data_IF_151709574661
#
_entry.id   IF_151709574661
#
_cell.length_a   1.000
_cell.length_b   1.000
_cell.length_c   1.000
_cell.angle_alpha   90.00
_cell.angle_beta   90.00
_cell.angle_gamma   90.00
#
_symmetry.space_group_name_H-M   'P 1'
#
loop_
_entity.id
_entity.type
_entity.pdbx_description
1 polymer ?
#
# COMPACT_ATOMS: atom_id res chain seq x y z
N UNK A 1 15.09 -6.43 9.35
CA UNK A 1 14.76 -8.14 9.43
C UNK A 1 14.93 -8.91 8.42
N UNK A 2 14.46 -9.92 8.69
CA UNK A 2 15.78 -11.19 8.19
C UNK A 2 14.76 -11.72 6.57
N UNK A 3 14.06 -11.20 6.59
CA UNK A 3 13.11 -11.15 5.20
C UNK A 3 13.27 -10.06 4.77
N UNK A 4 12.64 -9.71 3.21
CA UNK A 4 11.98 -8.48 2.90
C UNK A 4 10.86 -8.50 3.30
N UNK A 5 10.53 -7.09 3.23
CA UNK A 5 9.18 -5.99 3.72
C UNK A 5 8.08 -6.62 2.19
N UNK A 6 7.23 -7.24 2.71
CA UNK A 6 5.99 -7.58 1.71
C UNK A 6 5.30 -6.44 1.59
N UNK A 7 4.72 -5.46 0.48
CA UNK A 7 4.42 -4.37 0.35
C UNK A 7 3.05 -4.89 -0.14
N UNK A 8 2.05 -4.67 -0.10
CA UNK A 8 0.47 -4.48 -1.13
C UNK A 8 0.56 -2.51 -1.48
N UNK A 9 0.80 -2.33 -2.55
CA UNK A 9 0.58 -0.87 -3.02
C UNK A 9 -1.25 -0.74 -3.84
N UNK A 10 -1.91 -0.26 -3.04
CA UNK A 10 -3.10 -0.01 -3.36
C UNK A 10 -3.09 0.24 -5.25
N UNK A 11 -4.74 -0.48 -6.09
CA UNK A 11 -4.94 -0.07 -7.19
C UNK A 11 -4.72 1.86 -7.57
N UNK A 12 -4.92 2.36 -6.38
CA UNK A 12 -5.03 4.04 -6.55
C UNK A 12 -3.58 4.42 -6.25
N UNK A 13 -2.96 3.89 -5.88
CA UNK A 13 -1.32 3.93 -5.96
C UNK A 13 -0.97 4.00 -7.31
N UNK A 14 -1.02 2.81 -7.84
CA UNK A 14 -0.62 2.86 -9.08
C UNK A 14 -1.19 3.83 -10.28
N UNK A 15 -2.41 4.15 -10.39
CA UNK A 15 -3.15 4.93 -11.07
C UNK A 15 -2.76 6.60 -10.90
N UNK A 16 -2.20 6.63 -9.90
CA UNK A 16 -1.68 8.47 -9.02
C UNK A 16 -0.29 8.34 -9.58
N UNK A 17 0.39 7.23 -9.40
CA UNK A 17 1.48 7.39 -10.13
C UNK A 17 1.61 7.46 -11.57
N UNK A 18 1.12 6.82 -12.42
CA UNK A 18 1.24 6.82 -14.14
C UNK A 18 0.41 8.30 -14.17
N UNK A 19 -0.40 8.53 -13.76
CA UNK A 19 -1.25 10.13 -13.64
C UNK A 19 0.03 11.18 -13.78
N UNK A 20 0.66 11.07 -12.44
CA UNK A 20 1.36 12.22 -12.08
C UNK A 20 2.66 12.22 -13.10
N UNK A 21 3.12 11.14 -13.48
CA UNK A 21 3.62 10.56 -14.90
C UNK A 21 3.33 11.59 -15.61
N UNK A 22 2.20 11.38 -16.49
CA UNK A 22 1.45 12.16 -17.22
C UNK A 22 1.44 13.79 -17.32
N UNK A 23 1.17 14.08 -15.86
CA UNK A 23 1.25 15.52 -15.88
C UNK A 23 2.48 16.38 -15.47
N UNK A 24 3.55 15.19 -15.55
CA UNK A 24 5.27 16.14 -15.56
C UNK A 24 5.20 16.11 -13.95
N UNK A 25 4.15 15.75 -12.94
CA UNK A 25 4.64 15.93 -11.87
C UNK A 25 6.00 14.93 -11.62
N UNK A 26 6.65 15.51 -10.37
CA UNK A 26 7.78 14.37 -9.93
C UNK A 26 8.14 14.51 -8.56
N UNK A 27 8.80 13.76 -7.89
CA UNK A 27 9.03 13.21 -6.84
C UNK A 27 8.07 13.43 -5.59
N UNK A 28 6.68 12.43 -5.90
CA UNK A 28 5.25 12.52 -5.41
C UNK A 28 5.64 11.67 -4.48
N UNK A 29 5.14 10.87 -3.15
CA UNK A 29 4.59 10.01 -2.57
C UNK A 29 4.31 8.65 -3.64
N UNK A 30 3.71 8.86 -4.38
CA UNK A 30 3.13 7.63 -4.98
C UNK A 30 4.35 7.04 -5.99
N UNK A 31 4.82 7.92 -6.72
CA UNK A 31 6.11 7.52 -7.47
C UNK A 31 7.31 7.22 -6.48
N UNK A 32 7.84 7.81 -5.44
CA UNK A 32 8.82 7.28 -4.87
C UNK A 32 8.35 5.68 -4.04
N UNK A 33 6.99 6.06 -3.66
CA UNK A 33 6.84 4.26 -3.34
C UNK A 33 7.08 3.07 -4.36
N UNK A 34 6.56 3.17 -5.53
CA UNK A 34 6.08 2.82 -6.82
C UNK A 34 8.00 2.55 -7.27
N UNK A 35 8.98 3.46 -6.95
CA UNK A 35 10.20 3.56 -7.38
C UNK A 35 10.71 2.50 -6.40
N UNK A 36 10.43 2.54 -4.95
CA UNK A 36 10.98 1.81 -4.20
C UNK A 36 11.27 0.16 -4.24
N UNK A 37 9.38 -0.05 -4.69
CA UNK A 37 9.21 -1.55 -4.86
C UNK A 37 9.76 -1.80 -6.26
N UNK A 38 10.34 -1.42 -7.27
CA UNK A 38 10.78 -1.88 -8.21
C UNK A 38 12.11 -1.42 -8.40
N UNK A 39 12.55 -0.81 -7.32
CA UNK A 39 14.33 -0.82 -7.01
C UNK A 39 14.34 -1.83 -6.02
N UNK A 40 13.67 -2.88 -5.50
CA UNK A 40 13.40 -3.69 -4.35
C UNK A 40 13.90 -3.32 -3.16
N UNK A 41 13.70 -2.04 -2.95
CA UNK A 41 14.54 -1.48 -1.85
C UNK A 41 13.19 -0.83 -1.05
N UNK A 42 13.20 -0.53 0.64
CA UNK A 42 12.55 -0.28 1.21
C UNK A 42 13.45 0.58 2.71
N UNK A 43 13.23 1.90 2.21
CA UNK A 43 14.08 2.84 3.18
C UNK A 43 15.76 2.30 2.77
N UNK A 44 16.39 2.21 4.18
CA UNK A 44 17.92 2.52 3.74
C UNK A 44 18.25 0.97 4.30
N UNK A 45 18.03 -0.12 4.56
CA UNK A 45 18.34 -1.58 4.88
C UNK A 45 17.95 -2.32 4.77
N UNK A 46 16.19 -2.15 4.46
CA UNK A 46 15.49 -3.50 4.06
C UNK A 46 15.51 -3.72 2.60
N UNK A 47 15.17 -4.92 2.08
CA UNK A 47 14.37 -5.16 0.71
C UNK A 47 13.09 -4.83 0.92
N UNK A 48 12.34 -4.51 -0.57
CA UNK A 48 10.74 -4.70 -0.50
C UNK A 48 10.62 -5.76 -1.48
N UNK A 49 9.50 -6.52 -1.03
CA UNK A 49 8.71 -7.28 -2.31
C UNK A 49 7.53 -6.67 -2.40
N UNK A 50 7.24 -7.02 -3.66
CA UNK A 50 5.59 -6.22 -4.42
C UNK A 50 4.86 -7.62 -4.09
N UNK A 51 3.81 -7.29 -3.49
CA UNK A 51 2.33 -8.38 -3.92
C UNK A 51 1.35 -7.97 -4.57
N UNK A 52 1.02 -8.46 -4.86
CA UNK A 52 -0.33 -7.84 -6.00
C UNK A 52 -0.82 -9.74 -6.70
N UNK A 53 -2.51 -8.54 -6.57
CA UNK A 53 -3.28 -10.14 -6.94
C UNK A 53 -3.14 -9.77 -8.65
N UNK A 54 -4.36 -11.03 -9.27
CA UNK A 54 -4.71 -11.12 -10.47
C UNK A 54 -5.68 -9.67 -10.80
N UNK A 55 -6.54 -10.11 -9.53
CA UNK A 55 -8.14 -8.81 -9.59
C UNK A 55 -7.63 -7.44 -9.56
N UNK A 56 -6.57 -7.35 -8.44
CA UNK A 56 -5.92 -6.09 -8.57
C UNK A 56 -5.43 -5.24 -10.27
N UNK A 57 -5.02 -6.48 -10.03
CA UNK A 57 -4.03 -5.91 -12.17
C UNK A 57 -5.51 -5.96 -13.20
N UNK A 58 -6.79 -6.48 -13.16
CA UNK A 58 -7.22 -6.52 -14.10
C UNK A 58 -8.22 -5.22 -13.41
N UNK A 59 -8.49 -5.00 -12.22
CA UNK A 59 -9.09 -4.11 -11.44
C UNK A 59 -8.37 -2.50 -12.27
N UNK A 60 -6.90 -2.57 -12.00
CA UNK A 60 -6.08 -1.63 -12.44
C UNK A 60 -6.43 -1.35 -14.30
N UNK A 61 -6.43 -2.43 -14.84
CA UNK A 61 -6.53 -2.18 -16.25
C UNK A 61 -7.86 -1.35 -16.87
N UNK A 62 -9.00 -1.64 -15.75
CA UNK A 62 -10.19 -1.56 -15.99
C UNK A 62 -10.61 0.01 -15.97
N UNK A 63 -9.34 0.46 -14.44
CA UNK A 63 -9.53 1.92 -14.46
C UNK A 63 -8.65 2.72 -15.07
N UNK A 64 -7.20 1.95 -16.02
CA UNK A 64 -7.08 2.90 -16.90
C UNK A 64 -7.57 3.04 -18.29
N UNK A 65 -8.22 2.16 -18.43
CA UNK A 65 -9.10 2.22 -19.66
C UNK A 65 -10.26 3.05 -19.69
N UNK A 66 -10.63 3.33 -18.65
CA UNK A 66 -11.85 4.33 -18.64
C UNK A 66 -11.25 5.70 -18.30
N UNK A 67 -10.27 5.52 -17.70
CA UNK A 67 -8.95 7.25 -17.79
C UNK A 67 -8.73 7.66 -19.41
N UNK A 68 -8.99 6.24 -20.27
CA UNK A 68 -8.72 6.45 -22.27
C UNK A 68 -7.05 6.63 -22.27
N UNK A 69 -6.09 5.64 -21.07
CA UNK A 69 -4.99 5.06 -21.40
C UNK A 69 -4.54 3.88 -22.82
N UNK A 70 -4.06 4.25 -23.63
CA UNK A 70 -4.10 2.97 -24.99
C UNK A 70 -3.46 1.64 -24.54
N UNK A 71 -4.34 0.58 -24.94
CA UNK A 71 -3.70 -0.63 -25.08
C UNK A 71 -2.31 -1.06 -24.62
N UNK A 72 -1.58 -0.53 -25.52
CA UNK A 72 0.12 -1.22 -25.44
C UNK A 72 0.35 -0.41 -23.92
N UNK A 73 0.13 0.42 -23.73
CA UNK A 73 0.62 1.80 -22.35
C UNK A 73 0.08 0.28 -21.27
N UNK A 74 -1.15 -0.19 -21.13
CA UNK A 74 -1.55 -0.69 -20.42
C UNK A 74 -0.64 -2.42 -20.14
N UNK A 75 -0.79 -2.38 -21.08
CA UNK A 75 -0.54 -3.83 -21.31
C UNK A 75 1.33 -3.88 -20.96
N UNK A 76 2.16 -2.34 -21.32
CA UNK A 76 3.34 -2.27 -20.63
C UNK A 76 3.35 -2.02 -19.36
N UNK A 77 2.24 -1.23 -18.65
CA UNK A 77 2.64 -1.20 -17.57
C UNK A 77 2.05 -1.82 -16.49
N UNK A 78 0.92 -2.71 -17.04
CA UNK A 78 0.45 -3.73 -15.90
C UNK A 78 1.73 -5.12 -15.81
N UNK A 79 2.52 -5.18 -16.98
CA UNK A 79 3.01 -5.88 -17.41
C UNK A 79 4.66 -5.73 -16.41
N UNK A 80 4.89 -4.72 -16.15
CA UNK A 80 6.03 -3.83 -15.91
C UNK A 80 5.70 -4.10 -14.14
N UNK A 81 4.67 -4.19 -13.79
CA UNK A 81 4.54 -4.41 -11.85
C UNK A 81 4.33 -6.20 -11.88
N UNK A 82 4.04 -6.90 -12.57
CA UNK A 82 4.05 -8.02 -13.01
C UNK A 82 5.57 -8.80 -12.56
N UNK A 83 6.22 -8.11 -13.42
CA UNK A 83 7.73 -8.44 -13.50
C UNK A 83 8.40 -7.81 -12.23
N UNK A 84 8.16 -6.89 -12.02
CA UNK A 84 8.46 -6.44 -10.22
C UNK A 84 8.42 -6.99 -9.10
N UNK A 85 7.43 -7.77 -9.30
CA UNK A 85 6.80 -8.87 -8.00
C UNK A 85 8.08 -9.61 -8.47
N UNK A 86 8.03 -10.32 -9.32
CA UNK A 86 8.18 -12.07 -9.77
C UNK A 86 9.99 -12.02 -10.05
N UNK A 87 10.78 -10.81 -10.29
CA UNK A 87 11.82 -10.33 -9.99
C UNK A 87 12.28 -10.02 -8.57
N UNK A 88 11.38 -9.94 -8.21
CA UNK A 88 11.45 -9.18 -6.73
C UNK A 88 12.29 -10.12 -5.69
N UNK A 89 12.64 -10.07 -4.35
CA UNK A 89 13.32 -10.65 -3.32
C UNK A 89 13.14 -12.05 -3.32
N UNK A 90 11.77 -12.29 -2.81
CA UNK A 90 11.04 -13.84 -2.62
C UNK A 90 10.54 -14.34 -4.54
N UNK A 91 10.39 -13.90 -5.11
CA UNK A 91 10.58 -14.08 -6.69
C UNK A 91 9.03 -14.34 -6.95
N UNK A 92 8.11 -13.82 -6.48
CA UNK A 92 6.86 -14.22 -6.65
C UNK A 92 5.62 -14.31 -7.58
N UNK A 93 5.23 -14.81 -7.92
CA UNK A 93 3.78 -14.85 -9.01
C UNK A 93 2.78 -14.02 -8.14
N UNK A 94 1.51 -13.36 -9.32
CA UNK A 94 0.36 -12.77 -9.02
C UNK A 94 -0.39 -13.53 -8.09
N UNK A 95 -0.72 -13.72 -7.13
CA UNK A 95 -1.88 -14.05 -6.16
C UNK A 95 -3.36 -14.17 -6.76
N UNK A 96 -3.40 -15.88 -6.73
CA UNK A 96 -5.09 -15.93 -7.14
C UNK A 96 -5.61 -16.58 -5.91
N UNK A 97 -6.88 -15.45 -5.46
CA UNK A 97 -7.54 -15.17 -4.50
C UNK A 97 -8.85 -16.23 -4.62
N UNK A 98 -9.32 -17.16 -4.09
CA UNK A 98 -9.90 -17.83 -3.90
C UNK A 98 -11.24 -18.04 -2.84
N UNK A 99 -11.55 -16.87 -2.48
CA UNK A 99 -12.37 -16.31 -1.50
C UNK A 99 -11.57 -15.37 -0.52
N UNK A 100 -12.46 -15.56 0.47
CA UNK A 100 -11.86 -14.68 1.96
C UNK A 100 -12.06 -12.98 1.79
N UNK A 101 -12.74 -12.82 0.81
CA UNK A 101 -13.23 -11.40 0.90
C UNK A 101 -14.59 -11.22 2.00
N UNK A 102 -14.96 -12.51 1.05
CA UNK A 102 -16.78 -12.60 2.70
C UNK A 102 -16.32 -11.95 3.74
N UNK A 103 -14.83 -12.46 4.57
CA UNK A 103 -14.65 -12.22 5.68
C UNK A 103 -14.50 -10.64 5.88
N UNK A 104 -14.58 -10.32 5.21
CA UNK A 104 -13.98 -8.84 5.56
C UNK A 104 -15.66 -7.95 5.13
N UNK A 105 -16.02 -7.52 6.49
CA UNK A 105 -17.19 -6.93 6.24
C UNK A 105 -17.18 -5.29 5.54
N UNK A 106 -16.83 -5.02 4.22
CA UNK A 106 -16.30 -4.11 3.71
C UNK A 106 -17.83 -3.94 2.59
N UNK A 107 -18.29 -2.84 2.35
CA UNK A 107 -18.99 -2.21 1.72
C UNK A 107 -18.38 -2.21 -0.14
N UNK A 108 -17.52 -1.94 -0.17
CA UNK A 108 -16.25 -2.24 -1.69
C UNK A 108 -16.03 -3.75 -1.86
N UNK A 109 -16.44 -4.27 -3.38
CA UNK A 109 -15.59 -5.29 -3.49
C UNK A 109 -13.62 -5.38 -3.49
N UNK A 110 -13.90 -4.27 -4.55
CA UNK A 110 -12.70 -3.72 -4.76
C UNK A 110 -11.47 -3.58 -3.54
N UNK A 111 -11.64 -2.60 -2.54
CA UNK A 111 -10.76 -2.62 -1.44
C UNK A 111 -11.12 -3.67 -0.46
N UNK A 112 -12.07 -4.61 -0.98
CA UNK A 112 -12.01 -5.85 -0.24
C UNK A 112 -11.16 -7.57 -0.69
N UNK A 113 -11.14 -7.00 -2.11
CA UNK A 113 -10.22 -7.88 -2.94
C UNK A 113 -8.38 -7.73 -2.76
N UNK A 114 -8.51 -6.03 -2.22
CA UNK A 114 -7.20 -5.69 -1.92
C UNK A 114 -6.70 -6.47 -0.76
N UNK A 115 -7.55 -6.39 0.34
CA UNK A 115 -7.54 -6.56 1.43
C UNK A 115 -7.32 -8.02 1.62
N UNK A 116 -7.94 -8.67 1.04
CA UNK A 116 -7.81 -10.01 0.87
C UNK A 116 -6.61 -10.68 0.32
N UNK A 117 -6.16 -9.39 -0.94
CA UNK A 117 -4.60 -10.04 -0.99
C UNK A 117 -3.68 -9.85 -0.29
N UNK A 118 -3.64 -8.55 0.81
CA UNK A 118 -3.17 -8.27 1.28
C UNK A 118 -2.92 -9.67 3.22
N UNK A 119 -3.93 -10.18 3.61
CA UNK A 119 -3.60 -11.28 4.18
C UNK A 119 -3.65 -12.58 3.06
N UNK A 120 -3.65 -13.13 2.21
CA UNK A 120 -3.44 -14.15 1.90
C UNK A 120 -1.98 -14.45 1.16
N UNK A 121 -1.33 -12.96 0.98
CA UNK A 121 0.10 -13.30 0.63
C UNK A 121 0.96 -12.47 2.27
N UNK A 122 0.48 -12.69 3.87
CA UNK A 122 1.15 -12.14 4.37
C UNK A 122 1.79 -11.09 4.37
N UNK A 123 1.80 -10.26 4.06
CA UNK A 123 1.76 -8.80 3.62
C UNK A 123 2.31 -8.31 4.94
N UNK A 124 2.87 -7.46 4.88
CA UNK A 124 3.73 -6.68 6.38
C UNK A 124 2.66 -5.29 6.26
N UNK A 125 2.66 -4.60 4.80
CA UNK A 125 2.37 -3.39 4.95
C UNK A 125 1.42 -3.50 3.65
N UNK A 126 0.41 -2.48 3.39
CA UNK A 126 -1.07 -2.10 2.83
C UNK A 126 -0.54 -0.18 2.60
N UNK A 127 -0.45 0.10 1.48
CA UNK A 127 -0.28 1.28 1.15
C UNK A 127 -1.58 1.94 0.26
N UNK A 128 -2.33 3.04 1.25
CA UNK A 128 -3.61 3.29 0.40
C UNK A 128 -3.98 4.87 0.32
N UNK A 129 -4.50 5.89 -0.68
CA UNK A 129 -4.73 6.96 -0.57
C UNK A 129 -6.16 6.98 0.11
N UNK A 130 -7.00 6.29 0.68
CA UNK A 130 -8.52 5.97 0.93
C UNK A 130 -8.43 4.82 2.17
N UNK A 131 -7.47 5.46 3.40
CA UNK A 131 -7.76 4.58 4.56
C UNK A 131 -8.98 4.04 4.97
N UNK A 132 -10.05 5.28 4.74
CA UNK A 132 -11.08 5.00 5.47
C UNK A 132 -12.34 3.61 5.23
N UNK A 133 -11.97 3.39 3.54
CA UNK A 133 -12.56 2.24 3.47
C UNK A 133 -12.13 0.88 3.76
N UNK A 134 -10.93 1.05 4.33
CA UNK A 134 -10.26 -0.11 5.22
C UNK A 134 -10.46 -0.31 6.59
N UNK A 135 -11.48 1.11 7.14
CA UNK A 135 -11.71 0.74 8.38
C UNK A 135 -12.87 -0.23 9.08
N UNK A 136 -12.53 -0.96 9.41
CA UNK A 136 -13.61 -1.78 9.99
C UNK A 136 -13.50 -1.99 11.49
N UNK A 137 -14.28 -2.54 12.39
CA UNK A 137 -14.29 -3.35 13.80
C UNK A 137 -12.93 -4.27 14.27
N UNK A 138 -12.72 -4.35 13.34
CA UNK A 138 -11.77 -5.62 13.89
C UNK A 138 -9.96 -5.11 13.32
N UNK A 139 -10.32 -3.37 13.15
CA UNK A 139 -8.73 -2.91 12.89
C UNK A 139 -8.33 -2.34 14.13
N UNK A 140 -7.58 -2.19 14.44
CA UNK A 140 -6.89 -1.25 15.60
C UNK A 140 -6.99 -0.04 15.03
N UNK A 141 -6.79 1.18 15.18
CA UNK A 141 -6.51 2.65 14.48
C UNK A 141 -5.90 3.68 15.86
N UNK A 142 -4.82 4.21 15.23
CA UNK A 142 -3.97 4.95 15.75
C UNK A 142 -3.93 6.32 14.85
N UNK A 143 -3.98 7.76 15.39
CA UNK A 143 -3.73 8.51 14.55
C UNK A 143 -1.94 9.02 14.50
N UNK A 144 -2.02 9.78 13.50
CA UNK A 144 -0.41 9.32 13.15
C UNK A 144 0.40 10.65 13.19
N UNK A 145 -0.27 11.53 11.71
CA UNK A 145 0.74 12.56 11.59
C UNK A 145 -0.41 13.83 10.93
N UNK A 146 -0.70 15.20 11.04
CA UNK A 146 -1.16 16.02 10.31
C UNK A 146 -1.01 16.88 9.36
N UNK A 147 -1.42 16.50 8.56
CA UNK A 147 -1.02 16.80 6.81
C UNK A 147 -2.24 18.06 6.58
N UNK A 148 -1.65 19.52 5.79
CA UNK A 148 -1.91 20.49 4.81
C UNK A 148 -2.80 19.55 3.98
N UNK A 149 -3.95 19.64 3.43
CA UNK A 149 -4.66 19.63 2.86
C UNK A 149 -4.77 21.06 1.90
N UNK A 150 -4.97 21.20 0.78
CA UNK A 150 -5.70 22.42 -0.14
C UNK A 150 -7.07 22.26 0.00
N UNK A 151 -7.46 21.52 0.39
CA UNK A 151 -8.93 21.50 0.56
C UNK A 151 -9.95 21.83 1.82
N UNK A 152 -9.01 21.67 2.57
CA UNK A 152 -9.53 21.19 4.16
C UNK A 152 -8.73 21.84 5.31
N UNK A 153 -7.33 22.13 4.81
CA UNK A 153 -6.74 23.17 5.68
C UNK A 153 -5.45 21.75 6.18
N UNK A 154 -6.12 21.49 7.60
CA UNK A 154 -5.57 20.04 8.14
C UNK A 154 -6.41 18.78 7.93
N UNK A 155 -5.09 18.44 7.91
CA UNK A 155 -6.71 16.56 8.21
C UNK A 155 -5.49 15.68 8.91
N UNK A 156 -5.66 14.86 10.29
CA UNK A 156 -5.24 13.98 10.54
C UNK A 156 -5.10 12.73 9.59
N UNK A 157 -4.25 12.23 9.64
CA UNK A 157 -3.67 10.62 8.98
C UNK A 157 -3.62 9.76 9.91
N UNK A 158 -4.17 8.66 9.78
CA UNK A 158 -4.69 7.39 10.67
C UNK A 158 -3.51 6.29 10.03
N UNK A 159 -3.36 5.41 10.83
CA UNK A 159 -2.92 3.91 10.64
C UNK A 159 -3.62 2.78 11.14
N UNK A 160 -4.05 1.89 10.54
CA UNK A 160 -5.08 0.62 10.60
C UNK A 160 -3.81 -0.54 11.15
N UNK A 161 -4.44 -1.38 11.76
CA UNK A 161 -3.43 -2.87 11.92
C UNK A 161 -4.74 -3.79 12.30
N UNK A 162 -4.34 -4.89 11.31
CA UNK A 162 -5.14 -5.54 11.45
C UNK A 162 -4.51 -7.20 12.08
N UNK A 163 -4.91 -7.54 13.14
CA UNK A 163 -4.60 -9.18 13.35
C UNK A 163 -5.52 -10.23 13.50
N UNK A 164 -5.21 -10.82 12.36
CA UNK A 164 -6.79 -11.88 11.95
C UNK A 164 -5.53 -13.29 12.05
N UNK A 165 -6.00 -14.45 12.85
CA UNK A 165 -5.05 -15.15 12.58
C UNK A 165 -3.64 -15.21 13.00
N UNK A 166 -3.09 -15.77 11.90
CA UNK A 166 -1.61 -15.73 11.80
C UNK A 166 -1.00 -14.16 10.57
N UNK A 167 -2.17 -13.45 10.40
CA UNK A 167 -1.68 -12.22 9.58
C UNK A 167 -1.96 -10.88 10.85
N UNK A 168 -0.58 -10.39 10.46
CA UNK A 168 -0.50 -8.71 11.00
C UNK A 168 0.30 -7.71 9.88
N UNK A 169 -1.04 -7.34 9.68
CA UNK A 169 -0.93 -6.22 8.62
C UNK A 169 -0.81 -4.63 9.18
N UNK A 170 -0.24 -3.61 8.50
CA UNK A 170 -0.52 -2.21 8.70
C UNK A 170 -0.88 -2.11 7.52
N UNK A 171 -2.15 -0.67 7.54
CA UNK A 171 -2.30 -0.22 6.42
C UNK A 171 -2.28 1.52 6.92
N UNK A 172 -1.45 1.85 5.88
CA UNK A 172 -1.13 3.36 6.01
C UNK A 172 -0.99 4.42 5.00
N UNK A 173 -1.38 5.65 4.84
CA UNK A 173 -1.18 6.39 3.94
C UNK A 173 0.24 6.60 3.10
N UNK A 174 0.48 6.89 1.73
CA UNK A 174 1.86 6.84 1.30
C UNK A 174 2.68 7.96 2.11
N UNK A 175 1.61 9.34 2.81
CA UNK A 175 2.47 10.08 3.41
C UNK A 175 3.13 9.19 4.59
N UNK A 176 2.47 8.83 5.74
CA UNK A 176 2.87 7.94 6.81
C UNK A 176 4.21 7.00 6.47
N UNK A 177 3.81 6.12 5.64
CA UNK A 177 4.72 5.36 4.68
C UNK A 177 6.28 5.99 4.57
N UNK A 178 6.18 6.52 3.70
CA UNK A 178 6.96 7.93 3.63
C UNK A 178 7.79 8.56 4.33
N UNK A 179 7.04 9.18 5.87
CA UNK A 179 7.71 9.66 6.27
C UNK A 179 8.65 8.37 7.93
N UNK A 180 7.96 7.51 7.58
CA UNK A 180 8.39 6.19 8.67
C UNK A 180 9.93 5.26 8.07
N UNK A 181 9.96 5.16 6.31
CA UNK A 181 11.12 5.07 5.97
C UNK A 181 11.69 6.25 5.86
N UNK A 182 11.98 7.40 6.01
CA UNK A 182 13.13 8.19 6.12
C UNK A 182 13.66 8.19 7.71
N UNK A 183 12.55 8.38 8.90
CA UNK A 183 12.80 8.14 10.13
C UNK A 183 13.39 6.44 10.85
N UNK A 184 13.72 6.04 9.15
CA UNK A 184 14.18 4.52 10.09
C UNK A 184 13.57 3.42 10.46
N UNK A 185 12.35 3.71 10.18
CA UNK A 185 11.45 2.35 11.17
C UNK A 185 11.79 1.32 10.87
N UNK A 186 11.49 -0.11 11.12
CA UNK A 186 11.12 -0.97 11.55
C UNK A 186 9.65 -1.36 11.19
N UNK A 187 9.91 -1.86 9.80
CA UNK A 187 8.48 -2.70 9.15
C UNK A 187 7.66 -3.84 9.59
N UNK A 188 8.57 -4.40 10.23
CA UNK A 188 8.01 -5.51 10.93
C UNK A 188 6.53 -5.25 11.69
N UNK A 189 5.15 -5.50 11.53
CA UNK A 189 4.16 -5.02 11.97
C UNK A 189 3.72 -4.91 13.11
N UNK A 190 3.94 -5.40 14.36
CA UNK A 190 3.99 -5.42 15.67
C UNK A 190 4.49 -4.04 16.49
N UNK A 191 6.32 -4.46 15.32
CA UNK A 191 7.70 -3.56 16.23
C UNK A 191 6.88 -1.95 15.57
N UNK A 192 6.52 -2.05 13.88
CA UNK A 192 6.30 -0.52 13.78
C UNK A 192 4.62 0.12 14.12
N UNK A 193 3.93 -0.67 15.03
CA UNK A 193 2.63 -0.67 15.70
C UNK A 193 2.79 0.57 16.73
N UNK A 194 3.82 -0.66 17.63
CA UNK A 194 4.43 -0.02 18.92
C UNK A 194 4.83 0.93 18.86
N UNK A 195 5.83 1.61 17.96
CA UNK A 195 6.79 2.80 17.66
C UNK A 195 5.50 3.81 16.87
N UNK A 196 4.60 3.73 16.34
CA UNK A 196 3.75 4.86 15.87
C UNK A 196 2.50 5.31 17.02
N UNK A 197 2.17 4.40 17.56
CA UNK A 197 1.01 4.14 19.06
C UNK A 197 2.13 5.30 19.86
N UNK A 198 3.42 5.14 19.84
CA UNK A 198 3.87 6.07 20.90
C UNK A 198 4.20 7.55 20.92
N UNK A 199 3.62 7.64 19.30
CA UNK A 199 4.06 9.38 18.82
C UNK A 199 2.49 9.90 18.51
N UNK A 200 1.68 9.18 18.85
CA UNK A 200 -0.12 9.37 18.51
C UNK A 200 0.21 10.18 19.91
N UNK A 201 0.41 9.22 21.06
CA UNK A 201 0.26 9.79 22.19
C UNK A 201 1.27 10.85 22.97
N UNK A 202 1.71 11.90 21.96
CA UNK A 202 2.43 12.62 22.17
C UNK A 202 2.04 14.23 21.63
N UNK A 203 1.10 14.82 22.70
CA UNK A 203 0.55 15.93 22.43
C UNK A 203 1.50 17.33 21.54
N UNK A 204 1.52 17.63 20.16
CA UNK A 204 1.90 19.12 19.59
C UNK A 204 3.37 19.10 20.22
N UNK A 205 4.09 18.85 19.08
CA UNK A 205 5.39 20.11 18.72
C UNK A 205 4.93 20.54 18.19
#
# INVERSE_FOLDING_TARGET
MDRPVRVVLDVNVFVANIMAHDRGHVGTATQTLVSMVSNQKWGVADRAQLVISFEMIETLETVLRRLQFSNDRIDAYTGSIVDIMKYGPDGLDPYLILGGEERFAMSDVEDAGVLATAFGSEADILVTDNLKDFASNDASVVDTQVVNTTSSGKRTLQALRYEISSADIIIAHPFDVMQWIRLGYDFTPGTLWNTIQKLGYAPGL
#
